data_IF_400067889687
#
_entry.id   IF_400067889687
#
_cell.length_a   1.000
_cell.length_b   1.000
_cell.length_c   1.000
_cell.angle_alpha   90.00
_cell.angle_beta   90.00
_cell.angle_gamma   90.00
#
_symmetry.space_group_name_H-M   'P 1'
#
loop_
_entity.id
_entity.type
_entity.pdbx_description
1 polymer ?
#
# COMPACT_ATOMS: atom_id res chain seq x y z
N UNK A 1 -37.30 29.54 15.30
CA UNK A 1 -36.47 30.46 14.33
C UNK A 1 -34.85 30.07 14.32
N UNK A 2 -34.21 28.78 15.41
CA UNK A 2 -33.36 27.87 15.45
C UNK A 2 -33.55 26.60 14.80
N UNK A 3 -34.32 25.98 14.81
CA UNK A 3 -34.79 24.86 14.09
C UNK A 3 -33.79 24.59 12.32
N UNK A 4 -34.57 26.10 11.86
CA UNK A 4 -34.52 26.35 10.37
C UNK A 4 -32.85 25.79 10.02
N UNK A 5 -32.10 27.03 10.96
CA UNK A 5 -30.67 27.01 10.68
C UNK A 5 -29.86 26.09 11.82
N UNK A 6 -30.13 25.21 12.34
CA UNK A 6 -29.61 23.41 12.42
C UNK A 6 -29.80 22.68 11.22
N UNK A 7 -30.77 22.73 10.83
CA UNK A 7 -31.67 22.12 9.40
C UNK A 7 -30.74 22.34 8.17
N UNK A 8 -30.24 23.87 7.92
CA UNK A 8 -29.10 24.64 6.85
C UNK A 8 -28.30 23.93 6.86
N UNK A 9 -27.42 23.77 8.31
CA UNK A 9 -26.11 23.73 8.66
C UNK A 9 -25.31 21.95 8.30
N UNK A 10 -27.19 21.15 8.43
CA UNK A 10 -26.80 19.87 8.10
C UNK A 10 -26.82 19.48 7.07
N UNK A 11 -27.58 20.11 5.82
CA UNK A 11 -27.93 20.03 4.54
C UNK A 11 -26.37 20.49 3.86
N UNK A 12 -26.01 21.50 4.32
CA UNK A 12 -24.37 22.31 4.03
C UNK A 12 -23.72 21.10 4.65
N UNK A 13 -23.30 20.32 5.41
CA UNK A 13 -22.45 19.55 5.71
C UNK A 13 -22.30 18.36 4.73
N UNK A 14 -23.56 17.97 4.38
CA UNK A 14 -24.23 16.93 3.70
C UNK A 14 -23.84 16.75 1.92
N UNK A 15 -23.72 18.12 1.60
CA UNK A 15 -23.57 18.52 0.06
C UNK A 15 -22.03 18.96 0.53
N UNK A 16 -21.19 18.89 1.48
CA UNK A 16 -19.96 19.30 1.24
C UNK A 16 -19.14 18.02 1.60
N UNK A 17 -19.94 16.81 2.30
CA UNK A 17 -19.24 15.68 2.14
C UNK A 17 -19.83 15.05 0.76
N UNK A 18 -20.87 15.05 0.15
CA UNK A 18 -21.41 14.77 -1.15
C UNK A 18 -20.03 15.11 -2.45
N UNK A 19 -19.81 16.42 -2.23
CA UNK A 19 -18.76 17.21 -2.97
C UNK A 19 -17.29 16.55 -2.77
N UNK A 20 -16.75 16.50 -1.73
CA UNK A 20 -15.86 15.64 -1.40
C UNK A 20 -15.71 14.33 -2.11
N UNK A 21 -16.86 13.42 -1.93
CA UNK A 21 -16.76 12.29 -2.50
C UNK A 21 -16.96 12.15 -4.18
N UNK A 22 -17.53 13.50 -4.66
CA UNK A 22 -17.66 13.64 -6.14
C UNK A 22 -15.99 13.75 -7.09
N UNK A 23 -15.15 14.88 -6.02
CA UNK A 23 -14.07 15.37 -5.91
C UNK A 23 -13.06 13.98 -6.27
N UNK A 24 -13.65 13.13 -5.04
CA UNK A 24 -12.52 12.15 -5.20
C UNK A 24 -12.60 10.89 -6.29
N UNK A 25 -13.74 10.91 -6.90
CA UNK A 25 -14.09 9.92 -7.97
C UNK A 25 -13.81 10.79 -9.35
N UNK A 26 -13.96 11.93 -9.30
CA UNK A 26 -13.23 13.12 -10.22
C UNK A 26 -11.53 13.10 -10.40
N UNK A 27 -11.47 12.72 -9.29
CA UNK A 27 -9.47 12.40 -9.53
C UNK A 27 -9.27 10.81 -9.64
N UNK A 28 -9.88 10.12 -9.52
CA UNK A 28 -9.94 8.65 -10.11
C UNK A 28 -10.14 8.55 -11.55
N UNK A 29 -11.34 9.40 -12.34
CA UNK A 29 -11.13 9.75 -13.33
C UNK A 29 -9.88 10.36 -14.18
N UNK A 30 -10.09 11.15 -13.32
CA UNK A 30 -8.46 12.19 -14.10
C UNK A 30 -7.25 11.28 -14.31
N UNK A 31 -6.81 10.17 -13.05
CA UNK A 31 -5.79 9.42 -12.92
C UNK A 31 -6.29 8.20 -13.94
N UNK A 32 -7.05 7.69 -14.28
CA UNK A 32 -7.53 6.28 -15.63
C UNK A 32 -7.41 7.72 -16.98
N UNK A 33 -7.84 8.32 -17.20
CA UNK A 33 -7.83 9.46 -18.45
C UNK A 33 -6.62 9.38 -18.67
N UNK A 34 -5.25 9.66 -17.13
CA UNK A 34 -4.06 9.88 -17.51
C UNK A 34 -3.46 8.65 -18.24
N UNK A 35 -3.96 7.37 -17.84
CA UNK A 35 -3.38 6.56 -17.89
C UNK A 35 -3.50 5.77 -19.11
N UNK A 36 -4.77 5.94 -19.37
CA UNK A 36 -5.22 5.85 -20.90
C UNK A 36 -4.21 6.95 -21.93
N UNK A 37 -4.12 7.79 -21.63
CA UNK A 37 -3.52 9.04 -22.24
C UNK A 37 -1.94 8.51 -22.64
N UNK A 38 -1.76 8.55 -21.48
CA UNK A 38 0.11 7.90 -20.98
C UNK A 38 0.16 5.91 -21.81
N UNK A 39 -0.88 4.91 -22.08
CA UNK A 39 -0.90 3.99 -22.98
C UNK A 39 -1.08 4.56 -24.33
N UNK A 40 -1.67 5.21 -25.04
CA UNK A 40 -1.38 5.86 -26.10
C UNK A 40 -0.40 6.77 -26.36
N UNK A 41 0.64 7.12 -25.48
CA UNK A 41 1.82 8.00 -25.70
C UNK A 41 3.00 7.04 -25.64
N UNK A 42 2.46 5.12 -24.84
CA UNK A 42 3.24 4.79 -24.56
C UNK A 42 4.26 4.04 -25.28
N UNK A 43 3.63 4.15 -26.73
CA UNK A 43 4.70 3.55 -28.38
C UNK A 43 5.30 4.37 -28.54
N UNK A 44 5.65 5.71 -28.01
CA UNK A 44 7.10 6.81 -28.41
C UNK A 44 7.61 7.19 -27.09
N UNK A 45 9.13 7.07 -26.86
CA UNK A 45 9.69 8.28 -25.92
C UNK A 45 9.87 7.91 -24.34
N UNK A 46 11.05 6.73 -24.23
CA UNK A 46 11.33 6.90 -23.09
C UNK A 46 12.01 8.64 -22.55
N UNK A 47 11.78 8.39 -21.11
CA UNK A 47 12.68 9.22 -19.97
C UNK A 47 11.95 10.45 -19.71
N UNK A 48 12.02 10.55 -18.15
CA UNK A 48 12.17 11.33 -17.23
C UNK A 48 11.33 12.55 -17.16
N UNK A 49 11.02 12.91 -15.79
CA UNK A 49 10.12 14.08 -15.18
C UNK A 49 9.24 14.50 -14.64
N UNK A 50 9.74 14.14 -13.14
CA UNK A 50 8.39 15.05 -12.20
C UNK A 50 7.14 15.64 -12.27
N UNK A 51 6.13 14.48 -11.69
CA UNK A 51 5.02 15.35 -11.29
C UNK A 51 4.05 13.72 -10.69
N UNK A 52 4.84 13.20 -9.48
CA UNK A 52 3.79 12.37 -9.10
C UNK A 52 3.73 11.90 -7.46
N UNK A 53 2.57 13.29 -7.36
CA UNK A 53 1.97 13.08 -6.03
C UNK A 53 1.56 11.83 -5.46
N UNK A 54 0.51 11.19 -6.34
CA UNK A 54 -0.19 10.21 -5.92
C UNK A 54 0.53 8.56 -6.11
N UNK A 55 0.91 8.53 -7.29
CA UNK A 55 1.75 7.57 -8.47
C UNK A 55 2.92 7.00 -7.55
N UNK A 56 3.74 8.27 -6.86
CA UNK A 56 5.16 8.16 -6.20
C UNK A 56 5.60 7.35 -5.27
N UNK A 57 4.55 7.16 -4.25
CA UNK A 57 4.16 6.37 -3.04
C UNK A 57 4.09 4.99 -3.18
N UNK A 58 3.34 4.27 -4.20
CA UNK A 58 2.89 3.23 -4.47
C UNK A 58 3.99 2.72 -5.65
N UNK A 59 4.79 3.51 -6.07
CA UNK A 59 5.66 3.16 -7.12
C UNK A 59 7.27 2.93 -6.40
N UNK A 60 7.42 3.68 -5.24
CA UNK A 60 8.46 3.38 -4.47
C UNK A 60 7.97 2.16 -3.83
N UNK A 61 7.04 1.79 -3.04
CA UNK A 61 6.85 0.54 -2.81
C UNK A 61 6.85 -0.21 -3.60
N UNK A 62 6.60 0.05 -4.55
CA UNK A 62 7.05 -1.54 -5.68
C UNK A 62 8.15 -1.75 -5.78
N UNK A 63 9.00 -0.50 -5.95
CA UNK A 63 10.26 -0.67 -6.40
C UNK A 63 11.32 -1.18 -5.07
N UNK A 64 11.17 -0.62 -3.64
CA UNK A 64 11.59 -1.08 -2.48
C UNK A 64 11.14 -2.13 -1.75
N UNK A 65 9.98 -2.76 -2.14
CA UNK A 65 8.92 -3.95 -1.29
C UNK A 65 8.32 -3.37 -0.48
N UNK A 66 9.37 -2.07 0.06
CA UNK A 66 8.21 -1.57 1.92
C UNK A 66 9.17 -0.24 2.03
N UNK A 67 8.21 0.69 2.55
CA UNK A 67 8.92 1.67 2.86
C UNK A 67 8.58 1.90 4.63
N UNK A 68 9.55 2.85 5.32
CA UNK A 68 8.89 2.82 6.54
C UNK A 68 8.17 3.73 6.55
N UNK A 69 7.02 3.67 7.83
CA UNK A 69 6.40 4.82 7.93
C UNK A 69 6.68 6.31 8.33
N UNK A 70 8.01 6.50 8.55
CA UNK A 70 8.67 7.48 8.94
C UNK A 70 9.07 8.66 7.88
N UNK A 71 9.89 7.69 6.77
CA UNK A 71 10.04 7.37 5.20
C UNK A 71 9.12 8.16 5.04
N UNK A 72 8.20 7.79 4.67
CA UNK A 72 6.93 8.65 3.91
C UNK A 72 6.34 10.35 4.26
N UNK A 73 6.94 10.98 3.56
CA UNK A 73 6.69 12.36 3.70
C UNK A 73 5.39 12.92 3.75
N UNK A 74 4.21 12.27 3.19
CA UNK A 74 3.27 12.32 3.44
C UNK A 74 2.05 11.71 3.92
N UNK A 75 1.72 11.94 5.35
CA UNK A 75 0.83 11.15 6.47
C UNK A 75 -0.21 10.72 6.31
N UNK A 76 -0.88 12.04 5.41
CA UNK A 76 -2.14 11.96 4.80
C UNK A 76 -2.87 11.32 3.69
N UNK A 77 -1.43 11.07 2.44
CA UNK A 77 -1.96 10.52 1.71
C UNK A 77 -1.50 8.76 1.97
N UNK A 78 -0.77 8.67 2.69
CA UNK A 78 -0.74 6.97 3.22
C UNK A 78 -1.76 6.99 4.15
N UNK A 79 -2.09 7.59 4.81
CA UNK A 79 -3.72 7.54 5.76
C UNK A 79 -4.72 6.90 5.10
N UNK A 80 -4.84 7.23 3.87
CA UNK A 80 -5.78 7.07 2.95
C UNK A 80 -5.54 6.01 1.68
N UNK A 81 -4.51 6.07 1.52
CA UNK A 81 -3.47 4.40 0.93
C UNK A 81 -4.22 3.25 1.89
N UNK A 82 -4.30 2.73 3.18
CA UNK A 82 -4.15 2.41 4.22
C UNK A 82 -5.62 2.07 4.33
N UNK A 83 -6.71 3.59 4.59
CA UNK A 83 -8.09 3.34 4.54
C UNK A 83 -8.55 2.04 3.44
N UNK A 84 -7.97 2.78 2.45
CA UNK A 84 -8.47 2.31 0.76
C UNK A 84 -8.34 1.10 1.18
N UNK A 85 -7.49 0.21 1.40
CA UNK A 85 -7.19 -1.19 1.53
C UNK A 85 -5.84 -1.28 0.36
N UNK A 86 -5.40 -0.48 -0.47
CA UNK A 86 -4.29 -0.54 -1.26
C UNK A 86 -2.84 -0.40 -0.70
N UNK A 87 -2.63 -0.28 0.74
CA UNK A 87 -1.45 -0.14 0.99
C UNK A 87 -1.87 -1.12 2.76
N UNK A 88 -0.72 -1.97 2.88
CA UNK A 88 -0.85 -2.78 4.45
C UNK A 88 0.28 -1.90 5.47
N UNK A 89 -0.64 -1.78 6.59
CA UNK A 89 0.84 -1.66 7.65
C UNK A 89 1.04 -2.76 7.86
N UNK A 90 2.20 -2.69 8.26
CA UNK A 90 2.91 -4.05 8.98
C UNK A 90 3.17 -3.53 10.46
N UNK A 91 2.74 -3.73 11.74
CA UNK A 91 4.04 -3.01 12.66
C UNK A 91 4.60 -4.16 13.42
N UNK A 92 5.28 -3.77 13.24
CA UNK A 92 6.36 -4.95 14.35
C UNK A 92 6.37 -4.61 15.83
N UNK A 93 6.17 -4.61 16.59
CA UNK A 93 5.84 -4.33 17.66
C UNK A 93 7.36 -4.94 18.56
N UNK A 94 7.86 -6.17 18.31
CA UNK A 94 9.39 -6.39 18.79
C UNK A 94 10.24 -5.56 18.39
N UNK A 95 10.60 -4.95 16.90
CA UNK A 95 11.60 -3.62 16.86
C UNK A 95 11.27 -2.74 16.43
N UNK A 96 9.97 -2.21 17.68
CA UNK A 96 9.26 -1.32 17.30
C UNK A 96 9.32 -0.32 15.90
N UNK A 97 8.99 -0.89 15.10
CA UNK A 97 9.17 -0.50 13.60
C UNK A 97 7.76 -0.78 13.18
N UNK A 98 7.25 0.42 12.09
CA UNK A 98 6.22 0.13 11.31
C UNK A 98 6.61 0.69 9.76
N UNK A 99 6.32 -0.67 9.12
CA UNK A 99 6.79 -0.44 7.76
C UNK A 99 4.91 -0.88 6.75
N UNK A 100 5.38 -0.20 5.57
CA UNK A 100 3.51 -0.21 4.63
C UNK A 100 4.40 -1.04 3.50
N UNK A 101 3.70 -1.69 2.60
CA UNK A 101 3.67 -2.71 1.66
C UNK A 101 2.60 -2.82 0.82
N UNK A 102 2.35 -3.30 0.16
CA UNK A 102 1.16 -3.41 -0.65
C UNK A 102 1.10 -5.03 -0.27
N UNK A 103 -0.48 -5.35 -0.78
CA UNK A 103 -0.25 -6.94 -0.60
C UNK A 103 -0.13 -7.83 -2.39
N UNK A 104 -0.08 -7.40 -2.84
CA UNK A 104 0.66 -7.67 -4.05
C UNK A 104 2.12 -8.34 -3.76
N UNK A 105 2.97 -7.35 -3.08
CA UNK A 105 4.01 -7.31 -2.55
C UNK A 105 4.42 -8.91 -1.73
N UNK A 106 3.43 -9.05 -0.86
CA UNK A 106 3.15 -9.69 0.25
C UNK A 106 3.07 -11.18 -0.62
N UNK A 107 1.65 -11.41 -1.21
CA UNK A 107 1.50 -12.43 -1.90
C UNK A 107 2.45 -12.93 -2.49
N UNK A 108 3.77 -12.30 -3.68
CA UNK A 108 4.44 -11.97 -4.45
C UNK A 108 5.78 -13.08 -3.39
N UNK A 109 5.63 -12.99 -2.46
CA UNK A 109 6.85 -13.37 -1.04
C UNK A 109 6.50 -14.67 -0.77
N UNK A 110 4.90 -14.62 -0.34
CA UNK A 110 4.24 -16.03 -0.15
C UNK A 110 4.32 -17.04 -0.98
N UNK A 111 4.51 -16.30 -2.28
CA UNK A 111 4.11 -17.94 -3.52
C UNK A 111 5.06 -18.00 -3.45
N UNK A 112 6.41 -17.99 -3.28
CA UNK A 112 7.93 -18.56 -3.26
C UNK A 112 8.08 -19.55 -2.11
N UNK A 113 7.16 -19.42 -0.79
CA UNK A 113 7.18 -20.78 0.18
C UNK A 113 6.65 -21.79 -0.20
N UNK A 114 7.08 -22.63 0.18
CA UNK A 114 7.79 -23.20 1.25
C UNK A 114 9.53 -22.69 1.04
N UNK A 115 10.34 -21.62 1.72
CA UNK A 115 11.98 -21.91 0.68
C UNK A 115 12.56 -22.38 2.56
N UNK A 116 13.73 -22.98 2.13
CA UNK A 116 14.84 -23.60 3.43
C UNK A 116 15.45 -22.40 3.79
N UNK A 117 15.84 -22.40 5.14
CA UNK A 117 16.79 -21.34 5.80
C UNK A 117 18.34 -21.64 4.50
N UNK A 118 18.93 -22.73 4.00
CA UNK A 118 19.81 -22.81 3.22
C UNK A 118 19.64 -21.80 2.01
N UNK A 119 18.53 -21.89 1.56
CA UNK A 119 18.04 -20.94 0.08
C UNK A 119 17.60 -19.77 0.42
N UNK A 120 17.86 -19.09 1.92
CA UNK A 120 17.71 -17.66 1.64
C UNK A 120 18.72 -16.59 0.84
N UNK A 121 19.58 -17.32 0.35
CA UNK A 121 20.68 -16.73 -0.84
C UNK A 121 19.84 -16.54 -1.79
N UNK A 122 18.82 -16.89 -2.17
CA UNK A 122 17.84 -16.54 -3.32
C UNK A 122 16.72 -15.46 -3.77
N UNK A 123 16.65 -15.30 -2.21
CA UNK A 123 15.94 -14.18 -1.56
C UNK A 123 17.07 -12.82 -1.71
N UNK A 124 16.91 -11.63 -2.36
CA UNK A 124 17.34 -10.47 -1.86
C UNK A 124 16.93 -9.52 -0.38
N UNK A 125 18.13 -8.83 -0.25
CA UNK A 125 18.48 -8.84 1.42
C UNK A 125 17.03 -7.82 1.89
N UNK A 126 15.88 -7.20 0.88
CA UNK A 126 15.28 -6.24 1.05
C UNK A 126 13.23 -7.94 1.51
N UNK A 127 13.52 -8.73 0.40
CA UNK A 127 13.26 -9.54 0.34
C UNK A 127 13.01 -10.46 1.84
N UNK A 128 14.19 -10.86 2.28
CA UNK A 128 14.26 -11.74 3.38
C UNK A 128 14.40 -10.48 4.57
N UNK A 129 14.31 -9.34 4.60
CA UNK A 129 14.30 -8.53 5.61
C UNK A 129 12.30 -8.59 6.13
N UNK A 130 11.83 -8.35 4.80
CA UNK A 130 10.18 -8.81 4.49
C UNK A 130 9.87 -10.01 4.89
N UNK A 131 10.42 -11.06 4.78
CA UNK A 131 10.20 -12.36 5.07
C UNK A 131 10.27 -12.44 6.82
N UNK A 132 11.24 -11.69 7.89
CA UNK A 132 11.30 -12.09 9.15
C UNK A 132 10.59 -11.62 9.68
N UNK A 133 10.33 -9.61 9.31
CA UNK A 133 9.32 -9.61 9.80
C UNK A 133 7.27 -10.12 9.79
N UNK A 134 7.47 -10.64 8.30
CA UNK A 134 6.22 -11.58 8.52
C UNK A 134 5.96 -12.67 9.39
N UNK A 135 7.51 -12.96 9.74
CA UNK A 135 7.57 -14.58 10.11
C UNK A 135 7.14 -13.68 11.81
N UNK A 136 7.88 -12.34 12.17
CA UNK A 136 7.93 -12.27 13.67
C UNK A 136 6.23 -11.87 13.73
N UNK A 137 5.47 -11.29 13.27
CA UNK A 137 3.99 -11.03 13.18
C UNK A 137 2.83 -12.32 12.78
N UNK A 138 3.86 -13.40 12.10
CA UNK A 138 2.92 -15.09 12.48
C UNK A 138 2.43 -15.57 11.35
N UNK A 139 2.40 -14.29 10.33
CA UNK A 139 1.99 -14.54 9.07
C UNK A 139 3.50 -15.58 8.00
N UNK A 140 4.36 -16.11 8.15
CA UNK A 140 4.78 -16.96 7.99
C UNK A 140 5.79 -17.57 9.27
N UNK A 141 5.74 -18.64 9.20
CA UNK A 141 6.70 -19.85 10.67
C UNK A 141 7.83 -20.86 10.73
N UNK A 142 8.89 -20.46 10.81
CA UNK A 142 9.90 -20.86 10.44
C UNK A 142 9.83 -22.53 11.38
N UNK A 143 9.66 -23.64 10.74
CA UNK A 143 9.23 -25.21 10.54
C UNK A 143 10.01 -25.87 9.84
N UNK A 144 11.05 -27.07 10.27
CA UNK A 144 11.47 -27.88 9.82
C UNK A 144 12.66 -27.48 8.91
N UNK A 145 13.17 -26.32 9.54
CA UNK A 145 14.44 -25.77 8.72
C UNK A 145 14.00 -25.27 7.52
N UNK A 146 12.57 -24.84 7.28
CA UNK A 146 11.99 -24.19 6.32
C UNK A 146 10.90 -23.06 6.96
N UNK A 147 10.88 -21.72 6.14
CA UNK A 147 9.45 -20.85 6.25
C UNK A 147 8.53 -21.30 5.38
N UNK A 148 7.26 -21.58 6.43
CA UNK A 148 6.21 -21.92 5.80
C UNK A 148 4.71 -20.68 6.17
N UNK A 149 4.22 -20.77 5.09
CA UNK A 149 2.67 -20.36 5.63
C UNK A 149 2.12 -20.61 6.57
N UNK A 150 0.99 -19.49 7.59
CA UNK A 150 0.64 -19.60 8.48
C UNK A 150 -0.49 -19.38 7.88
N UNK A 151 -1.77 -19.85 8.90
CA UNK A 151 -3.31 -19.69 8.75
C UNK A 151 -3.43 -18.26 8.78
N UNK A 152 -2.86 -17.91 9.07
CA UNK A 152 -2.97 -15.95 9.63
C UNK A 152 -2.65 -15.29 8.15
N UNK A 153 -1.52 -15.81 7.68
CA UNK A 153 -1.45 -15.36 6.32
C UNK A 153 -1.89 -15.82 5.20
N UNK A 154 -3.43 -16.28 5.42
CA UNK A 154 -4.57 -16.53 4.57
C UNK A 154 -5.35 -15.21 4.01
N UNK A 155 -4.82 -14.18 4.64
CA UNK A 155 -5.86 -12.34 4.70
C UNK A 155 -5.16 -12.32 2.96
N UNK A 156 -4.14 -12.67 2.82
CA UNK A 156 -3.43 -11.93 1.73
C UNK A 156 -3.38 -12.73 0.60
N UNK A 157 -4.06 -14.18 0.34
CA UNK A 157 -4.04 -15.05 -0.61
C UNK A 157 -5.67 -14.81 -1.03
#
# INVERSE_FOLDING_TARGET
>A
MSSTYSECIRLLREVLERLESIEGELDLVKDELRELREQGIKQQSSSTGTQQFGSGLLRLINESLFLDTKDVLSKRLLKRLIDSGRVILLRDESANREVVTTKEIIRRLLSKLPISINEINKLSDREYELLTMLNRLGYVLLRDNKYVISDTAKEFI
#
